data_IF_120723761540
#
_entry.id   IF_120723761540
#
_cell.length_a   1.000
_cell.length_b   1.000
_cell.length_c   1.000
_cell.angle_alpha   90.00
_cell.angle_beta   90.00
_cell.angle_gamma   90.00
#
_symmetry.space_group_name_H-M   'P 1'
#
loop_
_entity.id
_entity.type
_entity.pdbx_description
1 polymer ?
#
# COMPACT_ATOMS: atom_id res chain seq x y z
N UNK A 1 -5.61 1.87 41.37
CA UNK A 1 -6.57 3.06 41.96
C UNK A 1 -7.76 2.83 41.01
N UNK A 2 -8.56 2.59 42.14
CA UNK A 2 -9.96 1.94 41.57
C UNK A 2 -10.86 3.60 41.65
N UNK A 3 -11.43 4.31 40.76
CA UNK A 3 -12.07 4.82 40.71
C UNK A 3 -13.71 4.85 41.19
N UNK A 4 -14.21 5.76 42.37
CA UNK A 4 -15.67 5.55 42.86
C UNK A 4 -16.70 5.32 42.10
N UNK A 5 -17.77 4.44 42.26
CA UNK A 5 -18.74 4.15 41.06
C UNK A 5 -20.12 5.50 41.07
N UNK A 6 -20.08 6.35 40.17
CA UNK A 6 -20.60 7.44 39.78
C UNK A 6 -21.26 7.19 38.34
N UNK A 7 -22.74 6.90 38.14
CA UNK A 7 -23.99 7.26 37.55
C UNK A 7 -23.35 6.84 35.80
N UNK A 8 -22.97 6.12 35.45
CA UNK A 8 -23.06 5.41 34.01
C UNK A 8 -22.75 6.46 33.33
N UNK A 9 -21.06 6.69 32.95
CA UNK A 9 -20.15 7.24 32.02
C UNK A 9 -20.22 6.78 31.25
N UNK A 10 -20.42 7.58 30.13
CA UNK A 10 -20.83 6.72 28.68
C UNK A 10 -18.64 7.09 28.40
N UNK A 11 -17.73 6.59 28.41
CA UNK A 11 -16.90 6.80 28.51
C UNK A 11 -16.32 6.50 27.10
N UNK A 12 -15.63 7.28 26.68
CA UNK A 12 -15.26 7.34 24.72
C UNK A 12 -14.25 6.10 24.94
N UNK A 13 -13.93 4.85 24.10
CA UNK A 13 -13.50 4.03 23.76
C UNK A 13 -12.92 4.26 22.01
N UNK A 14 -11.60 3.78 21.92
CA UNK A 14 -11.33 4.13 20.59
C UNK A 14 -11.38 2.62 19.76
N UNK A 15 -12.09 2.42 18.99
CA UNK A 15 -11.96 1.30 17.90
C UNK A 15 -10.91 0.71 17.19
N UNK A 16 -9.86 -0.02 17.45
CA UNK A 16 -8.86 0.35 16.95
C UNK A 16 -8.59 -0.34 15.67
N UNK A 17 -10.00 -0.83 15.24
CA UNK A 17 -9.73 -1.37 13.87
C UNK A 17 -10.34 -0.68 12.61
N UNK A 18 -10.63 0.50 13.43
CA UNK A 18 -10.85 2.01 12.11
C UNK A 18 -10.01 2.97 12.35
N UNK A 19 -9.39 3.28 13.53
CA UNK A 19 -8.09 4.12 14.00
C UNK A 19 -7.19 4.24 13.03
N UNK A 20 -6.99 5.03 12.54
CA UNK A 20 -5.83 5.56 10.83
C UNK A 20 -4.91 6.24 11.57
N UNK A 21 -5.11 6.45 12.90
CA UNK A 21 -3.92 7.26 13.86
C UNK A 21 -3.58 8.73 13.30
N UNK A 22 -5.05 9.44 12.57
CA UNK A 22 -4.81 10.69 12.33
C UNK A 22 -4.38 12.16 13.55
N UNK A 23 -4.58 11.66 14.78
CA UNK A 23 -4.42 12.28 15.93
C UNK A 23 -5.24 13.54 16.30
N UNK A 24 -6.35 13.60 15.36
CA UNK A 24 -7.33 14.87 15.29
C UNK A 24 -7.93 14.59 17.29
N UNK A 25 -8.29 13.39 17.37
CA UNK A 25 -8.62 13.46 18.70
C UNK A 25 -8.07 13.80 20.19
N UNK A 26 -6.65 12.93 19.97
CA UNK A 26 -5.70 13.90 21.35
C UNK A 26 -5.59 15.44 20.75
N UNK A 27 -5.24 15.98 19.31
CA UNK A 27 -5.05 17.33 19.59
C UNK A 27 -6.26 18.05 20.38
N UNK A 28 -7.15 17.82 19.76
CA UNK A 28 -8.50 18.81 20.47
C UNK A 28 -8.99 17.99 21.96
N UNK A 29 -8.75 16.96 22.38
CA UNK A 29 -8.94 16.78 23.80
C UNK A 29 -8.94 17.80 24.86
N UNK A 30 -9.71 18.42 25.67
CA UNK A 30 -9.28 19.48 26.29
C UNK A 30 -9.25 18.71 27.88
N UNK A 31 -9.28 17.44 28.05
CA UNK A 31 -9.18 17.06 29.17
C UNK A 31 -7.60 15.99 29.21
N UNK A 32 -7.64 15.98 28.19
CA UNK A 32 -5.72 15.68 27.92
C UNK A 32 -6.47 13.51 27.78
N UNK A 33 -7.19 13.25 27.72
CA UNK A 33 -8.03 12.05 27.82
C UNK A 33 -7.39 11.37 26.97
N UNK A 34 -6.70 11.29 26.21
CA UNK A 34 -5.79 10.48 25.23
C UNK A 34 -5.08 10.29 24.05
N UNK A 35 -4.13 9.55 23.82
CA UNK A 35 -2.41 9.71 23.20
C UNK A 35 -2.40 9.27 22.00
N UNK A 36 -1.46 9.84 20.99
CA UNK A 36 -0.96 9.07 20.41
C UNK A 36 0.28 8.38 20.67
N UNK A 37 0.00 7.10 20.45
CA UNK A 37 1.28 6.18 20.36
C UNK A 37 1.71 5.81 18.99
N UNK A 38 3.49 5.71 18.81
CA UNK A 38 3.76 5.16 17.87
C UNK A 38 3.45 3.62 17.49
N UNK A 39 2.92 3.48 15.95
CA UNK A 39 2.68 2.02 15.91
C UNK A 39 4.08 1.39 15.01
N UNK A 40 4.06 0.25 15.85
CA UNK A 40 5.13 -0.78 16.24
C UNK A 40 5.36 -1.35 14.39
N UNK A 41 4.41 -0.97 13.79
CA UNK A 41 4.85 -0.91 12.37
C UNK A 41 4.65 0.08 11.50
N UNK A 42 5.93 0.79 10.52
CA UNK A 42 6.21 1.49 9.88
C UNK A 42 5.16 1.39 8.38
N UNK A 43 4.83 1.89 8.43
CA UNK A 43 3.75 1.99 7.10
C UNK A 43 4.10 2.93 6.02
N UNK A 44 5.11 2.10 5.31
CA UNK A 44 5.94 2.48 3.96
C UNK A 44 4.68 3.08 2.77
N UNK A 45 4.61 4.52 2.95
CA UNK A 45 3.03 4.65 1.66
C UNK A 45 4.37 4.70 1.03
N UNK A 46 3.92 4.69 -0.33
CA UNK A 46 4.61 5.02 -1.79
C UNK A 46 4.90 6.02 -1.76
N UNK A 47 6.32 6.55 -2.34
CA UNK A 47 6.67 7.96 -2.64
C UNK A 47 6.35 8.47 -3.42
N UNK A 48 5.98 8.03 -4.64
CA UNK A 48 5.08 8.41 -5.77
C UNK A 48 4.02 7.86 -5.98
N UNK A 49 3.70 8.64 -7.20
CA UNK A 49 1.99 8.22 -7.96
C UNK A 49 2.00 6.80 -8.64
N UNK A 50 3.29 6.94 -9.31
CA UNK A 50 3.91 5.40 -10.29
C UNK A 50 4.30 3.94 -9.26
N UNK A 51 4.86 4.22 -8.42
CA UNK A 51 5.05 3.32 -7.41
C UNK A 51 3.65 2.64 -6.61
N UNK A 52 2.74 3.78 -6.25
CA UNK A 52 0.98 3.69 -5.84
C UNK A 52 0.53 2.86 -7.30
N UNK A 53 0.22 3.10 -8.01
CA UNK A 53 -0.30 2.10 -9.67
C UNK A 53 0.36 1.01 -9.69
N UNK A 54 2.01 0.92 -9.39
CA UNK A 54 2.36 -0.67 -9.57
C UNK A 54 2.08 -1.35 -8.88
N UNK A 55 2.36 -0.95 -7.23
CA UNK A 55 1.95 -1.71 -6.02
C UNK A 55 0.31 -2.23 -5.59
N UNK A 56 -0.88 -1.81 -6.27
CA UNK A 56 -1.83 -1.15 -6.35
C UNK A 56 -2.24 -2.36 -7.77
N UNK A 57 -1.44 -2.53 -8.91
CA UNK A 57 -1.59 -3.44 -10.00
C UNK A 57 -1.42 -4.73 -9.71
N UNK A 58 -0.20 -5.01 -9.36
CA UNK A 58 0.82 -6.08 -8.37
C UNK A 58 -0.35 -6.93 -7.15
N UNK A 59 -1.17 -6.67 -6.12
CA UNK A 59 -2.07 -6.38 -5.21
C UNK A 59 -3.29 -7.15 -5.85
N UNK A 60 -3.82 -6.45 -7.22
CA UNK A 60 -4.68 -6.73 -8.14
C UNK A 60 -4.35 -7.95 -9.02
N UNK A 61 -3.24 -8.18 -9.32
CA UNK A 61 -2.87 -9.12 -10.56
C UNK A 61 -3.11 -8.33 -11.57
N UNK A 62 -2.93 -7.70 -12.02
CA UNK A 62 -3.48 -6.85 -13.32
C UNK A 62 -2.10 -6.18 -13.96
N UNK A 63 -0.77 -5.90 -12.61
CA UNK A 63 0.15 -5.34 -13.70
C UNK A 63 0.86 -5.82 -15.09
N UNK A 64 0.49 -6.90 -15.71
CA UNK A 64 0.72 -7.38 -16.61
C UNK A 64 -0.17 -5.88 -17.60
N UNK A 65 -0.71 -5.64 -17.62
CA UNK A 65 -1.94 -4.73 -18.15
C UNK A 65 -0.84 -3.33 -18.63
N UNK A 66 -0.06 -2.98 -17.42
CA UNK A 66 0.84 -1.59 -17.36
C UNK A 66 2.17 -2.02 -17.92
N UNK A 67 2.45 -3.60 -18.09
CA UNK A 67 3.60 -3.62 -18.79
C UNK A 67 3.94 -3.92 -19.71
N UNK A 68 2.73 -4.64 -20.43
CA UNK A 68 2.52 -4.93 -21.58
C UNK A 68 0.99 -4.01 -22.44
N UNK A 69 1.58 -2.51 -22.77
CA UNK A 69 0.12 -1.77 -23.22
C UNK A 69 0.01 -1.86 -24.13
N UNK A 70 1.09 -2.35 -25.29
CA UNK A 70 0.78 -2.71 -26.51
C UNK A 70 -0.37 -3.90 -26.72
N UNK A 71 -1.58 -4.62 -27.44
CA UNK A 71 -2.37 -5.43 -27.39
C UNK A 71 -2.38 -5.40 -29.04
N UNK A 72 -1.26 -4.85 -29.81
CA UNK A 72 -1.25 -5.05 -31.12
C UNK A 72 -0.47 -6.47 -31.49
N UNK A 73 0.42 -6.86 -30.85
CA UNK A 73 1.84 -7.97 -31.10
C UNK A 73 1.35 -9.39 -30.18
N UNK A 74 1.37 -10.41 -31.35
CA UNK A 74 0.95 -11.82 -31.01
C UNK A 74 1.57 -12.21 -29.43
N UNK A 75 2.78 -11.53 -29.71
CA UNK A 75 3.32 -11.90 -27.86
C UNK A 75 2.71 -11.41 -26.69
N UNK A 76 2.82 -10.68 -27.11
CA UNK A 76 2.33 -9.42 -25.71
C UNK A 76 1.00 -9.85 -25.48
N UNK A 77 0.03 -10.74 -25.97
CA UNK A 77 -1.03 -11.05 -25.67
C UNK A 77 -0.81 -12.94 -25.31
N UNK A 78 -0.11 -13.36 -25.25
CA UNK A 78 0.87 -14.17 -24.75
C UNK A 78 1.47 -13.94 -23.34
N UNK A 79 1.99 -13.33 -23.70
CA UNK A 79 2.98 -12.42 -22.52
C UNK A 79 2.34 -12.06 -21.25
N UNK A 80 0.78 -11.40 -21.74
CA UNK A 80 -0.17 -11.08 -20.85
C UNK A 80 -0.80 -11.59 -20.02
N UNK A 81 -1.10 -13.30 -20.88
CA UNK A 81 -2.07 -14.15 -20.63
C UNK A 81 -0.73 -15.00 -19.47
N UNK A 82 -0.27 -15.43 -19.64
CA UNK A 82 1.39 -16.09 -18.85
C UNK A 82 1.67 -15.08 -17.72
N UNK A 83 2.26 -13.81 -17.92
CA UNK A 83 2.81 -13.31 -16.73
C UNK A 83 0.97 -12.62 -15.86
N UNK A 84 0.24 -12.73 -16.04
CA UNK A 84 -1.05 -12.31 -15.44
C UNK A 84 -1.52 -13.46 -15.02
N UNK A 85 -1.20 -15.14 -15.50
CA UNK A 85 -1.70 -16.00 -14.46
C UNK A 85 -0.44 -16.55 -13.52
N UNK A 86 0.66 -16.43 -13.70
CA UNK A 86 1.31 -16.42 -12.70
C UNK A 86 1.38 -15.32 -11.58
N UNK A 87 1.43 -13.99 -11.96
CA UNK A 87 1.42 -12.77 -10.48
C UNK A 87 -0.24 -12.73 -10.32
N UNK A 88 -1.56 -13.45 -10.42
CA UNK A 88 -2.13 -13.92 -9.84
C UNK A 88 -2.34 -14.93 -8.86
N UNK A 89 -1.12 -15.82 -8.68
CA UNK A 89 -0.56 -16.62 -7.65
C UNK A 89 -0.64 -16.20 -6.63
N UNK A 90 -1.78 -16.51 -5.38
CA UNK A 90 -1.10 -16.46 -3.95
C UNK A 90 0.16 -15.95 -3.31
N UNK A 91 1.10 -16.92 -3.72
CA UNK A 91 2.39 -17.09 -3.08
C UNK A 91 3.38 -15.96 -3.54
N UNK A 92 3.24 -15.65 -5.08
CA UNK A 92 4.17 -14.36 -6.08
C UNK A 92 3.45 -13.28 -5.43
N UNK A 93 2.03 -13.06 -5.35
CA UNK A 93 1.97 -11.79 -4.88
C UNK A 93 2.30 -11.82 -3.34
N UNK A 94 2.01 -12.85 -2.08
CA UNK A 94 2.45 -12.71 -1.13
C UNK A 94 4.42 -11.99 -0.90
N UNK A 95 5.20 -12.59 -1.85
CA UNK A 95 6.38 -12.82 -2.03
C UNK A 95 6.89 -11.42 -2.58
N UNK A 96 6.04 -11.24 -3.73
CA UNK A 96 6.38 -9.33 -4.43
C UNK A 96 6.03 -8.58 -3.60
N UNK A 97 5.36 -8.68 -2.36
CA UNK A 97 4.87 -7.24 -1.76
C UNK A 97 5.55 -7.63 -0.09
N UNK A 98 6.01 -8.79 -0.07
CA UNK A 98 7.38 -8.78 1.15
C UNK A 98 7.96 -7.46 1.11
N UNK A 99 8.70 -6.98 2.48
CA UNK A 99 9.37 -5.93 2.32
C UNK A 99 10.16 -5.68 1.90
N UNK A 100 11.16 -7.03 1.74
CA UNK A 100 12.61 -6.81 0.93
C UNK A 100 12.62 -7.22 -0.23
N UNK A 101 11.02 -7.23 -1.32
CA UNK A 101 11.31 -7.76 -2.36
C UNK A 101 10.50 -6.36 -3.32
N UNK A 102 9.51 -6.27 -2.40
CA UNK A 102 9.15 -4.62 -3.02
C UNK A 102 9.47 -3.62 -3.35
N UNK A 103 10.71 -3.44 -2.16
CA UNK A 103 12.03 -2.12 -2.86
C UNK A 103 12.82 -2.48 -4.04
N UNK A 104 13.15 -3.99 -4.28
CA UNK A 104 14.01 -4.20 -5.43
C UNK A 104 12.91 -4.04 -6.59
N UNK A 105 11.92 -4.65 -6.63
CA UNK A 105 10.75 -4.75 -7.37
C UNK A 105 10.00 -3.24 -8.27
N UNK A 106 10.24 -2.41 -7.16
CA UNK A 106 9.86 -1.04 -7.23
C UNK A 106 11.03 -0.16 -8.56
N UNK A 107 12.69 -0.40 -7.53
CA UNK A 107 13.38 0.03 -8.45
C UNK A 107 13.67 -1.04 -9.88
N UNK A 108 13.57 -2.31 -9.84
CA UNK A 108 13.47 -2.92 -11.49
C UNK A 108 12.19 -2.75 -11.95
N UNK A 109 11.38 -1.98 -11.79
CA UNK A 109 10.16 -1.52 -12.83
C UNK A 109 10.15 0.13 -13.02
N UNK A 110 11.05 1.15 -12.57
CA UNK A 110 11.66 2.21 -12.51
C UNK A 110 12.62 2.06 -13.48
N UNK A 111 13.66 1.44 -13.48
CA UNK A 111 15.03 1.18 -14.38
C UNK A 111 14.17 0.61 -15.67
N UNK A 112 12.82 -0.04 -15.67
CA UNK A 112 12.64 -0.61 -17.12
C UNK A 112 11.94 0.85 -17.72
N UNK A 113 11.23 1.73 -16.87
CA UNK A 113 10.49 3.00 -17.59
C UNK A 113 11.54 3.93 -18.02
N UNK A 114 12.81 4.15 -17.32
CA UNK A 114 13.43 4.69 -17.67
C UNK A 114 14.35 4.53 -19.25
N UNK A 115 14.33 2.79 -19.41
CA UNK A 115 14.81 2.54 -20.87
C UNK A 115 13.93 2.45 -21.52
N UNK A 116 12.76 2.42 -21.45
CA UNK A 116 11.73 2.70 -22.69
C UNK A 116 11.18 4.15 -22.51
N UNK A 117 11.79 5.31 -22.40
CA UNK A 117 12.16 6.66 -22.42
C UNK A 117 10.88 7.60 -22.12
N UNK A 118 10.13 6.67 -20.91
CA UNK A 118 9.04 7.62 -20.64
C UNK A 118 9.59 7.86 -19.03
N UNK A 119 10.67 8.47 -18.80
CA UNK A 119 10.86 8.73 -16.94
C UNK A 119 10.01 9.64 -16.14
N UNK A 120 9.57 10.70 -17.00
CA UNK A 120 8.28 10.98 -16.41
C UNK A 120 7.13 10.43 -15.79
N UNK A 121 6.75 9.57 -16.18
CA UNK A 121 5.94 8.55 -15.00
C UNK A 121 7.10 8.19 -13.80
N UNK A 122 8.12 8.30 -13.42
CA UNK A 122 8.94 8.08 -12.03
C UNK A 122 8.65 9.04 -11.23
N UNK A 123 8.75 10.44 -11.76
CA UNK A 123 8.76 11.51 -10.36
C UNK A 123 7.32 12.29 -10.58
N UNK A 124 6.32 11.92 -11.08
CA UNK A 124 5.06 12.07 -10.83
C UNK A 124 4.44 11.35 -9.50
#
# INVERSE_FOLDING_TARGET
LEKPETRKKRDARVDTAICVGCGVCALTCPTKACMLEKRGQRVIHPETTFERIMLQSLERGTLQNQIFANPQTFNEKFARAFVGGFLRLPPVKKALMGEKLRSRFLQAMKEGVKRQGKEWLTEM
#
